data_IF_432598355577
#
_entry.id   IF_432598355577
#
_cell.length_a   1.000
_cell.length_b   1.000
_cell.length_c   1.000
_cell.angle_alpha   90.00
_cell.angle_beta   90.00
_cell.angle_gamma   90.00
#
_symmetry.space_group_name_H-M   'P 1'
#
loop_
_entity.id
_entity.type
_entity.pdbx_description
1 polymer ?
#
# COMPACT_ATOMS: atom_id res chain seq x y z
N UNK A 1 -14.11 19.86 -27.24
CA UNK A 1 -14.22 20.77 -26.32
C UNK A 1 -14.67 19.46 -25.07
N UNK A 2 -13.70 19.53 -23.94
CA UNK A 2 -14.05 18.81 -23.34
C UNK A 2 -14.58 19.93 -21.74
N UNK A 3 -16.07 19.25 -21.61
CA UNK A 3 -16.05 19.13 -19.86
C UNK A 3 -17.72 18.49 -19.78
N UNK A 4 -18.17 17.80 -19.19
CA UNK A 4 -19.03 17.41 -18.19
C UNK A 4 -19.16 15.72 -17.94
N UNK A 5 -18.02 15.75 -16.90
CA UNK A 5 -18.00 14.33 -16.52
C UNK A 5 -18.69 15.02 -14.69
N UNK A 6 -19.75 14.38 -14.74
CA UNK A 6 -20.80 14.03 -13.62
C UNK A 6 -19.78 13.56 -12.91
N UNK A 7 -18.80 14.23 -11.90
CA UNK A 7 -18.07 13.61 -10.78
C UNK A 7 -19.02 12.84 -9.81
N UNK A 8 -18.05 11.69 -10.09
CA UNK A 8 -19.04 10.59 -8.49
C UNK A 8 -18.97 11.42 -7.41
N UNK A 9 -20.10 11.45 -6.36
CA UNK A 9 -20.12 12.35 -4.73
C UNK A 9 -19.06 11.98 -4.70
N UNK A 10 -18.80 10.83 -4.64
CA UNK A 10 -17.72 9.75 -3.64
C UNK A 10 -16.41 9.95 -4.06
N UNK A 11 -15.57 10.32 -3.12
CA UNK A 11 -14.11 10.33 -3.76
C UNK A 11 -13.60 8.73 -4.04
N UNK A 12 -13.65 7.58 -3.09
CA UNK A 12 -13.36 6.78 -3.65
C UNK A 12 -14.97 5.53 -3.50
N UNK A 13 -14.74 4.51 -4.53
CA UNK A 13 -15.73 3.46 -3.86
C UNK A 13 -17.50 4.25 -4.74
N UNK A 14 -18.06 3.85 -3.97
CA UNK A 14 -19.83 4.10 -4.35
C UNK A 14 -19.92 5.22 -3.75
N UNK A 15 -20.91 6.36 -5.35
CA UNK A 15 -21.16 7.26 -5.00
C UNK A 15 -22.81 7.44 -6.29
N UNK A 16 -22.94 8.99 -5.75
CA UNK A 16 -24.37 9.26 -6.89
C UNK A 16 -23.58 10.57 -7.68
N UNK A 17 -24.63 10.77 -9.09
CA UNK A 17 -23.62 11.44 -9.74
C UNK A 17 -25.18 12.17 -10.63
N UNK A 18 -25.40 13.45 -10.01
CA UNK A 18 -26.28 14.16 -10.69
C UNK A 18 -26.35 14.97 -12.01
N UNK A 19 -27.93 14.89 -12.86
CA UNK A 19 -27.43 15.60 -13.77
C UNK A 19 -28.80 16.74 -14.36
N UNK A 20 -29.01 17.44 -14.72
CA UNK A 20 -29.63 18.37 -15.15
C UNK A 20 -30.59 17.88 -16.13
N UNK A 21 -31.69 18.17 -15.60
CA UNK A 21 -33.18 17.17 -16.39
C UNK A 21 -34.06 18.38 -16.44
N UNK A 22 -34.22 18.63 -17.59
CA UNK A 22 -35.39 20.11 -17.99
C UNK A 22 -35.94 19.88 -19.36
N UNK A 23 -37.09 20.20 -19.28
CA UNK A 23 -38.45 19.69 -20.65
C UNK A 23 -37.36 20.84 -21.92
N UNK A 24 -37.59 21.02 -22.64
CA UNK A 24 -37.28 21.67 -24.07
C UNK A 24 -37.87 21.50 -25.54
N UNK A 25 -38.26 22.32 -25.70
CA UNK A 25 -38.78 22.09 -27.37
C UNK A 25 -37.69 21.69 -28.08
N UNK A 26 -38.74 21.42 -29.44
CA UNK A 26 -37.69 21.15 -30.76
C UNK A 26 -36.76 22.29 -30.94
N UNK A 27 -36.41 23.38 -30.67
CA UNK A 27 -35.78 24.90 -31.38
C UNK A 27 -34.70 25.08 -29.65
N UNK A 28 -34.81 23.69 -28.76
CA UNK A 28 -33.88 23.89 -27.57
C UNK A 28 -34.15 24.92 -26.44
N UNK A 29 -35.56 25.56 -26.78
CA UNK A 29 -35.46 26.52 -25.25
C UNK A 29 -36.27 25.91 -24.05
N UNK A 30 -35.82 26.13 -22.95
CA UNK A 30 -36.25 25.83 -21.81
C UNK A 30 -37.63 25.77 -21.48
N UNK A 31 -38.40 24.66 -21.00
CA UNK A 31 -39.96 25.21 -20.69
C UNK A 31 -40.53 24.86 -19.80
N UNK A 32 -41.38 24.68 -18.88
CA UNK A 32 -41.53 24.41 -17.38
C UNK A 32 -42.15 23.02 -17.90
N UNK A 33 -41.35 22.18 -16.42
CA UNK A 33 -41.94 20.50 -16.39
C UNK A 33 -43.35 20.16 -16.69
N UNK A 34 -44.32 20.88 -16.18
CA UNK A 34 -45.86 20.69 -17.04
C UNK A 34 -45.64 20.30 -18.70
N UNK A 35 -45.07 21.14 -19.58
CA UNK A 35 -45.38 20.44 -20.64
C UNK A 35 -44.82 19.03 -20.88
N UNK A 36 -44.02 18.43 -20.26
CA UNK A 36 -43.18 17.48 -20.47
C UNK A 36 -43.61 16.51 -19.18
N UNK A 37 -44.92 16.67 -18.64
CA UNK A 37 -45.63 15.76 -17.13
C UNK A 37 -46.51 14.40 -17.77
N UNK A 38 -46.74 14.54 -19.24
CA UNK A 38 -47.50 13.29 -19.65
C UNK A 38 -45.84 12.14 -20.82
N UNK A 39 -44.99 12.84 -20.46
CA UNK A 39 -43.81 11.62 -21.02
C UNK A 39 -43.28 11.15 -19.11
N UNK A 40 -42.28 10.35 -19.59
CA UNK A 40 -41.45 9.85 -18.04
C UNK A 40 -39.97 10.79 -18.25
N UNK A 41 -40.01 11.46 -17.10
CA UNK A 41 -38.79 12.11 -17.02
C UNK A 41 -37.20 11.22 -17.06
N UNK A 42 -36.31 11.34 -17.37
CA UNK A 42 -35.22 10.40 -17.61
C UNK A 42 -34.58 10.66 -15.75
N UNK A 43 -33.80 9.45 -15.52
CA UNK A 43 -33.57 10.04 -13.93
C UNK A 43 -32.21 11.03 -13.80
N UNK A 44 -32.63 11.62 -12.57
CA UNK A 44 -31.74 13.43 -12.63
C UNK A 44 -30.39 12.47 -11.70
N UNK A 45 -30.82 11.25 -11.43
CA UNK A 45 -29.10 10.90 -10.42
C UNK A 45 -28.94 9.24 -10.90
N UNK A 46 -27.80 8.73 -10.55
CA UNK A 46 -27.64 7.39 -11.02
C UNK A 46 -26.22 7.34 -10.11
N UNK A 47 -26.41 5.93 -9.77
CA UNK A 47 -25.18 5.09 -8.90
C UNK A 47 -23.64 5.41 -9.72
N UNK A 48 -22.54 5.80 -9.18
CA UNK A 48 -21.42 5.87 -9.50
C UNK A 48 -20.62 5.24 -8.78
N UNK A 49 -19.25 4.60 -9.80
CA UNK A 49 -18.24 4.25 -8.82
C UNK A 49 -16.78 5.29 -9.00
N UNK A 50 -16.46 5.40 -7.97
CA UNK A 50 -15.03 6.20 -8.10
C UNK A 50 -13.87 5.31 -8.21
N UNK A 51 -13.06 5.40 -9.50
CA UNK A 51 -11.51 4.51 -9.70
C UNK A 51 -10.59 4.72 -8.43
N UNK A 52 -10.99 6.16 -7.75
CA UNK A 52 -10.16 6.32 -6.76
C UNK A 52 -9.79 5.08 -5.57
N UNK A 53 -9.16 4.66 -4.68
CA UNK A 53 -8.15 3.76 -3.90
C UNK A 53 -8.85 4.34 -2.54
N UNK A 54 -9.66 4.02 -1.76
CA UNK A 54 -10.38 4.37 -0.22
C UNK A 54 -9.57 4.40 0.94
N UNK A 55 -8.60 3.01 0.37
CA UNK A 55 -7.94 2.88 1.95
C UNK A 55 -6.54 3.26 1.17
N UNK A 56 -5.15 3.44 2.44
CA UNK A 56 -3.68 4.02 2.61
C UNK A 56 -3.30 2.80 3.37
N UNK A 57 -1.93 2.47 2.53
CA UNK A 57 -1.19 1.50 2.90
C UNK A 57 -0.70 1.87 3.83
N UNK A 58 -0.48 0.69 5.49
CA UNK A 58 -0.04 1.24 7.29
C UNK A 58 1.03 -0.01 7.25
N UNK A 59 2.50 0.41 7.55
CA UNK A 59 3.39 -0.38 8.01
C UNK A 59 3.00 -0.55 9.08
N UNK A 60 3.53 -2.05 10.01
CA UNK A 60 4.10 -2.06 11.60
C UNK A 60 5.60 -1.93 11.72
N UNK A 61 5.65 -2.08 12.47
CA UNK A 61 7.60 -2.45 12.73
C UNK A 61 7.79 -3.83 12.22
N UNK A 62 9.40 -3.78 11.82
CA UNK A 62 10.11 -4.71 10.94
C UNK A 62 10.11 -5.76 12.57
N UNK A 63 9.33 -7.01 12.65
CA UNK A 63 9.87 -7.98 13.88
C UNK A 63 11.61 -8.16 13.44
N UNK A 64 12.49 -8.63 14.33
CA UNK A 64 13.74 -8.99 14.88
C UNK A 64 13.84 -10.09 13.45
N UNK A 65 15.30 -10.18 13.23
CA UNK A 65 15.99 -11.24 12.46
C UNK A 65 15.83 -12.45 13.68
N UNK A 66 14.85 -14.00 12.87
CA UNK A 66 15.15 -15.38 12.96
C UNK A 66 16.13 -15.50 14.23
N UNK A 67 17.61 -15.26 13.62
CA UNK A 67 18.77 -15.87 13.65
C UNK A 67 19.89 -14.70 13.96
N UNK A 68 20.80 -15.11 14.47
CA UNK A 68 21.49 -13.94 14.58
C UNK A 68 23.10 -14.20 13.66
N UNK A 69 23.41 -15.28 13.02
CA UNK A 69 23.93 -15.60 11.81
C UNK A 69 23.12 -16.28 10.70
N UNK A 70 24.00 -16.54 9.45
CA UNK A 70 22.98 -17.09 8.61
C UNK A 70 22.99 -16.11 7.15
N UNK A 71 23.01 -16.75 6.00
CA UNK A 71 23.05 -16.22 4.82
C UNK A 71 21.54 -16.15 4.27
N UNK A 72 20.93 -14.99 3.55
CA UNK A 72 19.33 -15.08 3.04
C UNK A 72 18.61 -15.50 4.29
N UNK A 73 18.93 -14.59 5.64
CA UNK A 73 17.60 -14.77 6.98
C UNK A 73 17.12 -13.75 6.45
N UNK A 74 15.29 -13.96 6.62
CA UNK A 74 14.41 -12.71 6.33
C UNK A 74 13.61 -12.43 7.70
N UNK A 75 13.28 -11.02 7.84
CA UNK A 75 12.21 -10.58 8.54
C UNK A 75 11.32 -10.17 8.21
N UNK A 76 10.16 -10.04 8.62
CA UNK A 76 8.79 -9.77 7.99
C UNK A 76 7.70 -8.44 9.00
N UNK A 77 6.94 -7.87 8.60
CA UNK A 77 6.22 -6.63 9.09
C UNK A 77 5.18 -6.97 8.59
N UNK A 78 4.35 -6.68 9.19
CA UNK A 78 2.32 -6.26 8.52
C UNK A 78 2.38 -5.11 7.62
N UNK A 79 2.02 -5.24 7.36
CA UNK A 79 1.15 -4.30 6.31
C UNK A 79 -0.05 -4.35 5.68
N UNK A 80 -1.30 -3.63 6.13
CA UNK A 80 -2.56 -3.18 6.04
C UNK A 80 -2.64 -2.05 5.66
N UNK A 81 -4.39 -2.52 4.68
CA UNK A 81 -5.05 -1.31 4.15
C UNK A 81 -5.73 -0.95 5.40
N UNK A 82 -6.05 0.48 5.21
CA UNK A 82 -6.21 0.95 6.09
C UNK A 82 -7.32 2.43 5.73
N UNK A 83 -8.50 2.62 6.47
CA UNK A 83 -9.38 3.42 6.42
C UNK A 83 -8.20 5.04 6.41
N UNK A 84 -8.83 6.09 6.13
CA UNK A 84 -7.72 7.44 6.23
C UNK A 84 -8.78 8.13 6.69
N UNK A 85 -9.60 7.89 7.09
CA UNK A 85 -10.52 8.79 8.07
C UNK A 85 -10.59 7.97 9.48
N UNK A 86 -11.03 6.98 9.76
CA UNK A 86 -11.30 5.89 10.76
C UNK A 86 -9.91 4.71 11.39
N UNK A 87 -8.80 4.49 10.55
CA UNK A 87 -7.62 3.75 10.47
C UNK A 87 -8.25 2.72 10.33
N UNK A 88 -9.30 2.42 10.55
CA UNK A 88 -10.39 1.01 10.53
C UNK A 88 -9.37 0.11 9.74
N UNK A 89 -8.79 -1.61 9.81
CA UNK A 89 -8.35 -2.68 8.51
C UNK A 89 -9.84 -2.56 7.64
N UNK A 90 -9.32 -2.38 6.10
CA UNK A 90 -9.69 -2.74 4.70
C UNK A 90 -9.51 -4.20 4.16
N UNK A 91 -10.08 -3.81 3.21
CA UNK A 91 -10.01 -5.37 2.11
C UNK A 91 -8.66 -4.58 1.39
N UNK A 92 -7.49 -5.47 1.14
CA UNK A 92 -6.64 -4.89 -0.03
C UNK A 92 -6.89 -4.04 -1.27
N UNK A 93 -7.72 -4.68 -1.79
CA UNK A 93 -8.48 -4.40 -3.22
C UNK A 93 -8.98 -2.55 -2.60
N UNK A 94 -8.95 -2.06 -1.58
CA UNK A 94 -9.03 -0.74 -1.35
C UNK A 94 -8.41 0.15 -1.46
N UNK A 95 -6.89 -0.42 -1.70
CA UNK A 95 -5.96 0.31 -1.56
C UNK A 95 -4.98 -0.34 -2.86
N UNK A 96 -4.23 0.92 -3.54
CA UNK A 96 -3.68 0.81 -4.50
C UNK A 96 -2.28 -0.46 -4.37
N UNK A 97 -2.68 -1.52 -4.92
CA UNK A 97 -1.88 -2.62 -4.57
C UNK A 97 -0.44 -2.39 -5.34
N UNK A 98 -0.18 -1.37 -6.22
CA UNK A 98 0.92 -1.01 -6.94
C UNK A 98 1.69 0.03 -5.78
N UNK A 99 1.25 -0.01 -4.98
CA UNK A 99 1.98 0.99 -4.07
C UNK A 99 2.30 0.18 -2.88
N UNK A 100 1.70 -1.44 -2.85
CA UNK A 100 1.87 -2.16 -1.41
C UNK A 100 3.51 -1.71 -0.88
N UNK A 101 3.96 -1.86 0.30
CA UNK A 101 5.27 -2.04 0.59
C UNK A 101 5.38 -3.26 1.23
N UNK A 102 6.87 -4.04 0.81
CA UNK A 102 7.38 -4.91 1.50
C UNK A 102 6.94 -5.44 2.21
N UNK A 103 6.29 -6.54 2.59
CA UNK A 103 6.15 -7.34 4.27
C UNK A 103 7.39 -7.89 4.42
N UNK A 104 8.36 -8.21 3.75
CA UNK A 104 9.35 -8.38 3.72
C UNK A 104 11.23 -7.95 4.15
N UNK A 105 11.90 -8.46 4.30
CA UNK A 105 13.57 -7.77 3.95
C UNK A 105 14.51 -8.41 4.31
N UNK A 106 15.74 -8.76 3.95
CA UNK A 106 16.28 -9.98 4.07
C UNK A 106 17.18 -8.71 5.73
N UNK A 107 17.72 -9.97 6.64
CA UNK A 107 18.85 -9.39 7.31
C UNK A 107 20.53 -9.39 7.11
N UNK A 108 20.64 -8.50 7.45
CA UNK A 108 22.84 -8.66 6.79
C UNK A 108 23.12 -9.18 8.14
N UNK A 109 23.28 -10.23 7.97
CA UNK A 109 23.58 -11.20 9.24
C UNK A 109 25.25 -11.94 8.30
N UNK A 110 26.18 -11.71 9.20
CA UNK A 110 27.72 -12.85 9.30
C UNK A 110 27.05 -14.15 8.82
N UNK A 111 27.47 -15.35 8.22
CA UNK A 111 27.57 -16.24 8.10
C UNK A 111 27.70 -17.10 9.24
N UNK A 112 27.17 -18.57 9.86
CA UNK A 112 27.26 -19.21 10.48
C UNK A 112 28.13 -19.66 10.52
N UNK A 113 29.34 -20.23 11.84
CA UNK A 113 30.66 -21.00 11.76
C UNK A 113 31.63 -20.34 11.34
N UNK A 114 31.86 -18.82 11.04
CA UNK A 114 33.10 -18.20 11.01
C UNK A 114 33.05 -17.76 12.56
N UNK A 115 33.87 -18.82 13.70
CA UNK A 115 34.29 -18.33 14.57
C UNK A 115 35.30 -17.45 14.13
N UNK A 116 34.99 -16.06 14.44
CA UNK A 116 36.14 -15.06 13.45
C UNK A 116 37.79 -15.35 13.92
N UNK A 117 38.49 -15.86 13.13
CA UNK A 117 39.83 -15.66 13.49
C UNK A 117 39.87 -14.24 13.09
N UNK A 118 39.58 -13.36 14.06
CA UNK A 118 40.20 -11.94 13.69
C UNK A 118 40.92 -11.89 15.36
N UNK A 119 41.25 -12.76 16.08
CA UNK A 119 42.26 -12.80 17.16
C UNK A 119 43.13 -14.37 16.97
N UNK A 120 43.91 -14.61 15.59
CA UNK A 120 44.68 -15.19 15.59
C UNK A 120 45.93 -14.19 15.24
N UNK A 121 46.15 -13.52 16.59
CA UNK A 121 47.37 -12.66 16.66
C UNK A 121 48.07 -14.49 16.84
N UNK A 122 49.02 -14.63 15.75
CA UNK A 122 50.00 -15.87 15.35
C UNK A 122 50.97 -15.65 16.40
N UNK A 123 50.39 -15.74 17.51
CA UNK A 123 52.04 -15.55 19.15
C UNK A 123 52.58 -16.96 18.58
N UNK A 124 53.16 -16.66 18.12
CA UNK A 124 54.58 -17.28 18.35
C UNK A 124 55.37 -18.26 19.13
N UNK A 125 54.83 -19.42 19.12
CA UNK A 125 55.40 -20.72 20.23
C UNK A 125 56.80 -20.65 19.49
N UNK A 126 57.56 -20.26 20.05
CA UNK A 126 59.20 -20.52 19.97
C UNK A 126 60.02 -21.24 21.05
N UNK A 127 60.77 -22.26 20.06
CA UNK A 127 61.28 -23.33 21.22
C UNK A 127 62.06 -22.45 21.84
N UNK A 128 62.38 -22.61 23.49
CA UNK A 128 63.39 -22.40 24.69
C UNK A 128 63.65 -23.83 24.50
N UNK A 129 65.17 -23.47 24.04
CA UNK A 129 66.60 -24.33 24.66
C UNK A 129 67.32 -24.20 25.96
N UNK A 130 66.85 -25.06 26.81
CA UNK A 130 67.21 -25.30 28.45
C UNK A 130 69.11 -25.36 28.10
N UNK A 131 69.64 -25.18 29.48
CA UNK A 131 71.18 -25.08 29.06
C UNK A 131 71.09 -26.29 30.18
N UNK A 132 72.09 -27.10 29.25
CA UNK A 132 72.78 -28.24 29.75
C UNK A 132 73.61 -28.12 30.88
N UNK A 133 72.81 -29.65 32.10
CA UNK A 133 73.39 -30.18 33.21
C UNK A 133 74.92 -30.18 33.46
N UNK A 134 75.61 -29.66 33.69
CA UNK A 134 76.53 -30.55 34.84
C UNK A 134 77.40 -30.18 36.66
#
# INVERSE_FOLDING_TARGET
MLMRSLQCSAICGLGRRSRLVACRDMFGRFLPDQYCNHLQPPAREEACESTAHCGNWKTGPWQSCSELCGVNVKTYRQVVCVSPQTDDHLEEADCDVRKKPSNERSCNLPPCGQSSPSEIDNEKYEWRVGDWSE
#
